data_IF_632002644410
#
_entry.id   IF_632002644410
#
_cell.length_a   1.000
_cell.length_b   1.000
_cell.length_c   1.000
_cell.angle_alpha   90.00
_cell.angle_beta   90.00
_cell.angle_gamma   90.00
#
_symmetry.space_group_name_H-M   'P 1'
#
loop_
_entity.id
_entity.type
_entity.pdbx_description
1 polymer ?
#
# COMPACT_ATOMS: atom_id res chain seq x y z
N UNK A 1 14.96 1.15 -2.71
CA UNK A 1 16.12 2.21 -2.22
C UNK A 1 16.83 1.32 -1.09
N UNK A 2 16.60 1.10 -0.09
CA UNK A 2 17.46 0.30 0.36
C UNK A 2 18.25 -0.66 -0.06
N UNK A 3 17.61 -1.79 -0.93
CA UNK A 3 18.74 -2.46 -1.42
C UNK A 3 19.55 -2.40 -2.21
N UNK A 4 19.20 -1.45 -3.09
CA UNK A 4 20.22 -0.34 -3.87
C UNK A 4 21.44 0.47 -3.62
N UNK A 5 20.94 1.03 -2.41
CA UNK A 5 22.28 1.44 -1.56
C UNK A 5 22.90 0.76 -0.73
N UNK A 6 22.34 -0.49 -0.15
CA UNK A 6 23.07 -1.90 0.20
C UNK A 6 24.02 -2.01 -0.61
N UNK A 7 23.59 -2.69 -2.08
CA UNK A 7 24.35 -3.05 -3.36
C UNK A 7 25.66 -2.33 -3.13
N UNK A 8 25.18 -0.85 -3.36
CA UNK A 8 26.48 0.37 -3.23
C UNK A 8 27.40 0.11 -2.63
N UNK A 9 26.91 -0.10 -1.12
CA UNK A 9 27.72 -0.13 0.29
C UNK A 9 28.61 -1.18 -0.15
N UNK A 10 27.92 -2.50 -0.48
CA UNK A 10 28.96 -4.05 -1.04
C UNK A 10 30.07 -3.62 -2.15
N UNK A 11 29.69 -2.66 -2.93
CA UNK A 11 30.86 -2.70 -3.89
C UNK A 11 32.09 -1.95 -3.13
N UNK A 12 33.62 -2.15 -2.90
CA UNK A 12 34.40 -1.71 -2.91
C UNK A 12 35.53 -1.24 -4.28
N UNK A 13 36.29 -0.41 -4.31
CA UNK A 13 37.37 -0.19 -4.83
C UNK A 13 36.27 0.72 -6.62
N UNK A 14 35.36 1.16 -5.73
CA UNK A 14 33.90 2.30 -6.94
C UNK A 14 34.80 3.10 -7.58
N UNK A 15 35.85 3.17 -7.75
CA UNK A 15 36.90 4.25 -8.08
C UNK A 15 37.25 3.62 -9.87
N UNK A 16 37.94 2.48 -9.43
CA UNK A 16 38.14 1.38 -10.55
C UNK A 16 37.02 0.75 -11.18
N UNK A 17 35.51 0.62 -10.65
CA UNK A 17 34.86 0.36 -11.37
C UNK A 17 33.82 1.51 -12.33
N UNK A 18 34.32 2.76 -11.76
CA UNK A 18 34.09 4.08 -12.43
C UNK A 18 35.13 4.17 -13.47
N UNK A 19 36.48 3.60 -13.50
CA UNK A 19 37.06 3.38 -13.97
C UNK A 19 37.89 2.45 -15.26
N UNK A 20 36.84 1.60 -15.28
CA UNK A 20 36.76 0.40 -16.40
C UNK A 20 35.63 1.02 -17.59
N UNK A 21 35.42 2.52 -16.90
CA UNK A 21 34.64 3.19 -17.97
C UNK A 21 35.81 4.28 -18.83
N UNK A 22 35.74 4.69 -19.96
CA UNK A 22 36.48 5.66 -20.35
C UNK A 22 36.69 6.97 -19.85
N UNK A 23 37.68 7.62 -19.67
CA UNK A 23 37.96 8.85 -18.95
C UNK A 23 36.35 10.11 -19.42
N UNK A 24 35.68 10.27 -20.69
CA UNK A 24 34.72 10.73 -21.02
C UNK A 24 33.43 10.53 -19.82
N UNK A 25 33.63 9.03 -20.55
CA UNK A 25 32.24 8.50 -19.09
C UNK A 25 32.60 8.90 -17.87
N UNK A 26 33.61 8.50 -17.34
CA UNK A 26 33.67 8.85 -15.64
C UNK A 26 33.56 10.21 -14.99
N UNK A 27 33.90 11.73 -16.05
CA UNK A 27 33.48 12.90 -16.01
C UNK A 27 32.04 13.09 -16.09
N UNK A 28 31.27 12.11 -17.14
CA UNK A 28 29.66 12.21 -17.40
C UNK A 28 28.98 12.01 -15.62
N UNK A 29 29.90 10.04 -15.53
CA UNK A 29 29.12 9.64 -14.35
C UNK A 29 28.62 10.76 -12.79
N UNK A 30 29.79 11.91 -12.17
CA UNK A 30 29.79 11.80 -11.07
C UNK A 30 28.49 13.18 -11.24
N UNK A 31 28.53 13.58 -12.36
CA UNK A 31 27.10 14.69 -12.18
C UNK A 31 25.94 13.87 -12.25
N UNK A 32 25.46 12.72 -13.12
CA UNK A 32 24.41 11.89 -13.00
C UNK A 32 24.55 11.08 -11.75
N UNK A 33 24.86 11.06 -11.12
CA UNK A 33 24.95 10.33 -9.48
C UNK A 33 24.40 11.81 -8.47
N UNK A 34 25.11 12.82 -9.28
CA UNK A 34 24.69 13.81 -7.85
C UNK A 34 23.10 13.97 -7.99
N UNK A 35 22.54 14.40 -9.57
CA UNK A 35 21.28 14.29 -9.70
C UNK A 35 20.38 13.37 -9.06
N UNK A 36 20.39 12.31 -8.97
CA UNK A 36 20.31 11.28 -8.40
C UNK A 36 20.30 10.97 -6.70
N UNK A 37 21.17 11.30 -6.38
CA UNK A 37 21.14 11.59 -4.63
C UNK A 37 20.50 12.75 -4.29
N UNK A 38 20.45 13.81 -5.16
CA UNK A 38 19.59 15.05 -4.58
C UNK A 38 17.75 14.13 -4.65
N UNK A 39 17.59 13.46 -5.51
CA UNK A 39 16.37 12.79 -5.01
C UNK A 39 15.86 12.25 -4.44
N UNK A 40 17.27 11.05 -4.03
CA UNK A 40 17.30 10.63 -2.09
C UNK A 40 16.96 11.56 -1.18
N UNK A 41 17.93 12.90 -1.25
CA UNK A 41 17.79 13.84 -0.42
C UNK A 41 16.29 13.98 0.06
N UNK A 42 15.75 14.85 -1.50
CA UNK A 42 14.28 15.27 -0.86
C UNK A 42 13.27 14.61 -0.55
N UNK A 43 13.49 13.10 -0.73
CA UNK A 43 12.81 11.90 0.10
C UNK A 43 12.88 11.73 1.49
N UNK A 44 14.19 12.18 1.95
CA UNK A 44 14.91 11.51 2.96
C UNK A 44 14.23 12.83 3.88
N UNK A 45 13.87 14.30 3.60
CA UNK A 45 13.55 15.46 4.21
C UNK A 45 12.43 15.45 4.28
N UNK A 46 11.50 14.95 3.08
CA UNK A 46 10.24 14.90 3.35
C UNK A 46 9.55 13.95 4.08
N UNK A 47 10.20 12.89 3.97
CA UNK A 47 9.85 11.45 5.29
C UNK A 47 10.18 11.78 6.57
N UNK A 48 11.10 12.75 6.59
CA UNK A 48 11.72 12.94 8.26
C UNK A 48 10.78 14.30 8.56
N UNK A 49 9.96 15.26 7.54
CA UNK A 49 8.99 16.17 7.94
C UNK A 49 7.83 15.62 8.73
N UNK A 50 7.76 14.82 7.81
CA UNK A 50 5.94 13.35 8.28
C UNK A 50 6.24 12.88 9.58
N UNK A 51 7.38 12.20 9.91
CA UNK A 51 7.37 11.70 10.82
C UNK A 51 7.93 12.17 12.25
N UNK A 52 8.40 12.85 12.32
CA UNK A 52 9.36 14.10 13.32
C UNK A 52 7.71 14.37 14.28
N UNK A 53 6.57 15.11 13.74
CA UNK A 53 5.44 15.23 14.69
C UNK A 53 5.00 14.27 15.38
N UNK A 54 5.29 12.90 15.09
CA UNK A 54 4.90 11.94 16.15
C UNK A 54 6.19 10.79 16.43
N UNK A 55 7.10 11.77 16.44
CA UNK A 55 8.33 10.57 17.39
C UNK A 55 9.11 11.30 18.05
N UNK A 56 8.43 10.83 19.51
CA UNK A 56 8.95 11.50 20.67
C UNK A 56 10.39 10.07 21.03
N UNK A 57 11.36 11.19 22.04
CA UNK A 57 13.04 10.80 22.28
C UNK A 57 12.31 9.21 23.30
N UNK A 58 12.87 8.55 23.33
CA UNK A 58 13.24 7.49 23.92
C UNK A 58 14.01 7.55 25.40
N UNK A 59 14.97 8.88 25.27
CA UNK A 59 15.66 9.02 26.38
C UNK A 59 15.01 10.13 27.37
N UNK A 60 14.91 9.69 28.46
CA UNK A 60 14.73 11.04 29.44
C UNK A 60 14.80 12.35 29.27
N UNK A 61 14.02 13.17 29.22
CA UNK A 61 14.61 14.57 29.01
C UNK A 61 14.83 14.97 30.58
N UNK A 62 15.62 15.95 30.38
CA UNK A 62 16.18 16.55 31.98
C UNK A 62 14.78 17.88 31.80
N UNK A 63 14.00 17.78 33.17
CA UNK A 63 12.75 18.58 33.27
C UNK A 63 13.59 19.98 32.87
N UNK A 64 12.64 20.79 31.98
CA UNK A 64 12.65 21.91 31.44
C UNK A 64 12.56 22.91 32.44
N UNK A 65 13.33 23.98 32.47
CA UNK A 65 13.60 24.75 33.30
C UNK A 65 11.82 25.36 32.70
N UNK A 66 10.96 25.75 33.51
CA UNK A 66 9.71 27.05 33.10
C UNK A 66 10.40 27.84 33.25
N UNK A 67 11.69 28.54 33.07
CA UNK A 67 11.81 30.02 32.66
C UNK A 67 12.44 29.63 31.36
N UNK A 68 13.03 28.64 30.71
CA UNK A 68 13.53 28.80 29.06
C UNK A 68 12.35 27.97 28.21
N UNK A 69 12.85 28.46 27.20
CA UNK A 69 11.99 27.94 26.20
C UNK A 69 12.62 26.42 25.84
N UNK A 70 11.72 25.37 26.14
CA UNK A 70 11.85 23.93 26.26
C UNK A 70 12.39 23.60 25.21
N UNK A 71 14.35 23.35 25.40
CA UNK A 71 14.81 22.50 24.25
C UNK A 71 13.96 21.73 23.79
N UNK A 72 13.56 21.40 22.61
CA UNK A 72 13.24 20.64 21.56
C UNK A 72 12.65 19.11 21.57
N UNK A 73 11.50 18.69 22.11
CA UNK A 73 11.37 17.36 22.16
C UNK A 73 11.65 16.38 20.99
N UNK A 74 12.95 15.81 21.02
CA UNK A 74 13.17 14.55 19.84
C UNK A 74 14.86 15.50 19.50
N UNK A 75 14.97 15.73 20.01
CA UNK A 75 16.67 16.85 19.54
C UNK A 75 17.13 15.90 18.62
N UNK A 76 17.81 14.48 18.62
CA UNK A 76 18.32 13.36 17.42
C UNK A 76 17.23 14.09 16.31
N UNK A 77 15.96 13.60 16.27
CA UNK A 77 14.98 13.69 15.01
C UNK A 77 15.37 14.70 14.62
N UNK A 78 15.43 16.39 15.11
CA UNK A 78 14.82 17.11 14.64
C UNK A 78 16.23 17.84 14.43
N UNK A 79 17.32 17.85 14.96
CA UNK A 79 18.87 17.74 14.33
C UNK A 79 19.07 17.24 13.25
N UNK A 80 18.67 15.81 12.42
CA UNK A 80 18.27 15.55 11.41
C UNK A 80 17.73 15.94 10.44
N UNK A 81 16.91 16.04 10.89
CA UNK A 81 15.73 17.26 9.53
C UNK A 81 16.29 18.13 9.46
N UNK A 82 16.84 18.73 10.49
CA UNK A 82 17.74 20.26 9.79
C UNK A 82 18.83 20.10 8.85
N UNK A 83 19.75 19.43 8.96
CA UNK A 83 20.69 18.58 8.46
C UNK A 83 20.68 18.41 6.98
N UNK A 84 19.41 17.24 7.05
CA UNK A 84 18.86 17.06 5.88
C UNK A 84 18.26 17.81 4.72
N UNK A 85 17.25 19.13 5.37
CA UNK A 85 16.94 20.34 4.62
C UNK A 85 17.92 20.91 4.46
N UNK A 86 19.23 21.15 5.43
CA UNK A 86 20.38 22.03 4.91
C UNK A 86 21.05 20.90 3.49
N UNK A 87 21.16 19.85 3.52
CA UNK A 87 21.58 19.07 2.59
C UNK A 87 21.24 19.18 1.44
N UNK A 88 19.59 19.30 1.41
CA UNK A 88 18.96 19.22 0.50
C UNK A 88 18.88 20.67 -0.57
N UNK A 89 18.21 21.51 0.32
CA UNK A 89 18.88 22.61 -0.24
C UNK A 89 19.89 23.49 -1.24
N UNK A 90 20.80 22.93 -0.69
CA UNK A 90 22.30 23.25 -1.51
C UNK A 90 22.36 21.83 -2.49
N UNK A 91 21.65 20.96 -2.16
CA UNK A 91 21.67 20.51 -3.70
C UNK A 91 21.26 20.81 -5.01
N UNK A 92 21.58 21.76 -6.09
CA UNK A 92 21.08 22.02 -6.99
C UNK A 92 20.54 21.37 -8.17
N UNK A 93 21.32 19.97 -8.05
CA UNK A 93 21.18 19.34 -9.73
C UNK A 93 20.03 18.49 -9.23
N UNK A 94 19.16 18.61 -10.18
CA UNK A 94 17.56 17.34 -10.27
C UNK A 94 17.46 16.98 -11.68
N UNK A 95 17.59 15.26 -11.40
CA UNK A 95 16.79 14.54 -12.07
C UNK A 95 15.30 14.69 -12.69
N UNK A 96 15.66 14.52 -14.48
CA UNK A 96 14.75 15.07 -15.15
C UNK A 96 13.98 13.38 -14.80
N UNK A 97 12.88 13.20 -15.76
CA UNK A 97 12.11 12.02 -15.81
C UNK A 97 12.36 10.87 -16.97
N UNK A 98 12.85 11.52 -17.87
CA UNK A 98 13.68 10.43 -18.61
C UNK A 98 14.78 10.21 -18.18
N UNK A 99 15.55 10.68 -17.65
CA UNK A 99 17.02 9.52 -16.73
C UNK A 99 16.39 8.61 -15.62
N UNK A 100 15.26 9.18 -15.33
CA UNK A 100 14.73 7.90 -14.48
C UNK A 100 13.98 6.78 -14.96
N UNK A 101 13.59 6.48 -16.17
CA UNK A 101 13.24 5.52 -16.96
C UNK A 101 13.90 5.07 -18.03
N UNK A 102 15.10 6.05 -18.39
CA UNK A 102 16.60 4.90 -18.65
C UNK A 102 17.65 4.50 -18.29
N UNK A 103 18.00 3.07 -18.64
CA UNK A 103 18.37 2.41 -18.12
C UNK A 103 20.15 3.03 -18.07
N UNK A 104 20.72 2.94 -17.51
CA UNK A 104 22.55 3.22 -17.43
C UNK A 104 23.28 1.53 -17.68
N UNK A 105 24.40 1.75 -18.67
CA UNK A 105 25.16 0.49 -18.66
C UNK A 105 26.44 0.39 -17.66
N UNK A 106 26.24 1.58 -16.53
CA UNK A 106 27.56 1.86 -15.63
C UNK A 106 26.43 1.08 -14.43
N UNK A 107 27.00 0.24 -14.09
CA UNK A 107 26.19 -0.67 -12.73
C UNK A 107 25.86 0.57 -11.66
N UNK A 108 27.18 1.14 -11.18
CA UNK A 108 27.46 2.00 -10.20
C UNK A 108 26.03 2.92 -10.41
N UNK A 109 26.11 3.55 -11.34
CA UNK A 109 25.19 4.48 -11.77
C UNK A 109 23.69 4.11 -11.79
N UNK A 110 23.35 2.93 -12.79
CA UNK A 110 22.12 2.37 -12.47
C UNK A 110 21.68 1.84 -11.10
N UNK A 111 22.52 1.74 -10.05
CA UNK A 111 22.22 1.44 -8.40
C UNK A 111 21.63 2.89 -8.00
N UNK A 112 22.39 3.73 -8.07
CA UNK A 112 21.35 5.56 -8.24
C UNK A 112 20.47 5.48 -8.69
N UNK A 113 20.34 5.03 -9.88
CA UNK A 113 18.95 5.42 -10.88
C UNK A 113 17.99 4.99 -10.24
N UNK A 114 18.02 3.91 -9.50
CA UNK A 114 17.00 2.84 -8.96
C UNK A 114 16.71 3.14 -7.94
N UNK A 115 17.92 3.62 -7.00
CA UNK A 115 17.76 4.31 -5.55
C UNK A 115 16.82 5.47 -5.54
N UNK A 116 17.56 6.46 -6.64
CA UNK A 116 16.67 7.67 -6.74
C UNK A 116 15.03 7.74 -7.10
N UNK A 117 14.73 6.53 -8.21
CA UNK A 117 13.56 6.19 -8.74
C UNK A 117 13.19 5.64 -7.90
N UNK A 118 12.91 4.98 -6.98
CA UNK A 118 12.10 4.54 -5.49
C UNK A 118 11.91 5.31 -4.71
N UNK A 119 13.06 6.55 -4.24
CA UNK A 119 12.59 7.75 -3.68
C UNK A 119 11.49 8.54 -4.38
N UNK A 120 11.65 8.78 -5.72
CA UNK A 120 10.59 9.37 -6.04
C UNK A 120 9.24 9.06 -6.49
N UNK A 121 9.07 7.98 -6.43
CA UNK A 121 7.92 6.93 -5.98
C UNK A 121 7.89 7.21 -4.57
N UNK A 122 7.96 7.16 -3.39
CA UNK A 122 7.87 6.72 -2.18
C UNK A 122 8.17 8.27 -1.74
N UNK A 123 7.99 9.91 -2.31
CA UNK A 123 7.30 10.86 -2.27
C UNK A 123 6.25 10.70 -2.42
N UNK A 124 5.61 10.39 -2.83
CA UNK A 124 3.98 10.12 -2.76
C UNK A 124 3.55 9.31 -1.05
N UNK A 125 4.73 8.18 -0.79
CA UNK A 125 3.89 7.75 0.83
C UNK A 125 4.24 8.37 1.73
N UNK A 126 4.57 9.98 1.26
CA UNK A 126 5.12 11.05 2.54
C UNK A 126 4.11 12.28 2.11
N UNK A 127 3.26 11.66 1.22
CA UNK A 127 1.88 12.79 1.43
C UNK A 127 1.29 13.70 2.40
N UNK A 128 1.26 14.57 2.42
CA UNK A 128 0.11 15.20 3.73
C UNK A 128 -0.81 14.63 4.00
N UNK A 129 -1.74 13.71 3.27
CA UNK A 129 -2.78 12.98 3.66
C UNK A 129 -2.75 11.95 3.91
N UNK A 130 -1.60 11.36 3.30
CA UNK A 130 -0.99 9.77 4.24
C UNK A 130 -0.40 10.34 5.57
N UNK A 131 0.23 11.41 5.71
CA UNK A 131 0.92 11.80 7.48
C UNK A 131 -0.37 11.64 8.39
N UNK A 132 -1.76 11.71 7.62
CA UNK A 132 -2.52 11.80 9.09
C UNK A 132 -3.00 10.21 9.54
N UNK A 133 -2.47 9.24 8.99
CA UNK A 133 -2.46 7.78 9.36
C UNK A 133 -1.48 7.38 9.97
N UNK A 134 -0.47 8.16 10.02
CA UNK A 134 0.30 7.18 10.87
C UNK A 134 0.67 7.24 12.22
N UNK A 135 1.15 6.21 12.29
CA UNK A 135 1.07 5.71 14.21
C UNK A 135 2.64 6.17 14.59
N UNK A 136 2.53 6.26 15.93
CA UNK A 136 3.84 6.59 16.47
C UNK A 136 5.07 6.02 16.53
N UNK A 137 4.45 4.19 16.33
CA UNK A 137 5.21 3.01 16.08
C UNK A 137 5.95 3.42 14.62
N UNK A 138 5.28 3.65 13.53
CA UNK A 138 5.26 3.55 12.33
C UNK A 138 6.49 4.73 12.20
N UNK A 139 6.38 6.13 12.70
CA UNK A 139 6.90 7.59 12.65
C UNK A 139 8.47 6.99 13.02
N UNK A 140 8.21 6.39 14.02
CA UNK A 140 9.58 5.88 14.43
C UNK A 140 10.61 4.66 13.58
N UNK A 141 9.77 3.99 12.75
CA UNK A 141 10.12 3.15 11.94
C UNK A 141 10.38 4.00 10.57
N UNK A 142 9.91 4.71 10.27
CA UNK A 142 10.44 5.53 9.37
C UNK A 142 11.47 6.94 9.25
N UNK A 143 11.60 7.26 10.82
CA UNK A 143 13.05 8.22 11.34
C UNK A 143 14.16 7.06 11.39
N UNK A 144 14.21 6.32 11.51
CA UNK A 144 15.13 5.42 11.97
C UNK A 144 15.60 4.46 10.37
N UNK A 145 14.74 4.54 9.59
CA UNK A 145 14.92 3.90 7.82
C UNK A 145 15.68 5.20 7.27
N UNK A 146 15.07 6.26 7.64
CA UNK A 146 15.38 7.89 6.81
C UNK A 146 17.29 8.12 7.59
N UNK A 147 17.55 7.87 8.51
CA UNK A 147 18.62 7.56 9.34
C UNK A 147 19.67 6.63 9.06
N UNK A 148 19.39 5.47 9.13
CA UNK A 148 20.19 4.50 7.97
C UNK A 148 20.71 4.56 6.61
N UNK A 149 19.78 5.40 5.75
CA UNK A 149 19.38 6.00 4.62
C UNK A 149 20.73 7.45 4.56
N UNK A 150 20.84 7.95 5.36
CA UNK A 150 21.44 9.01 5.76
C UNK A 150 22.72 8.59 5.80
N UNK A 151 22.85 7.38 6.81
CA UNK A 151 24.23 7.00 6.94
C UNK A 151 24.75 6.02 6.02
N UNK A 152 23.97 5.88 4.94
CA UNK A 152 24.97 5.62 3.56
C UNK A 152 24.87 6.17 2.43
N UNK A 153 24.44 7.74 2.81
CA UNK A 153 24.45 8.28 2.06
C UNK A 153 26.21 9.77 2.63
N UNK A 154 25.92 9.05 3.73
CA UNK A 154 28.22 9.84 4.00
C UNK A 154 28.99 8.83 3.74
N UNK A 155 28.37 7.61 3.74
CA UNK A 155 29.26 6.85 3.84
C UNK A 155 29.70 6.44 2.29
N UNK A 156 28.98 6.96 1.10
CA UNK A 156 29.11 6.71 0.04
C UNK A 156 29.74 7.82 -0.48
N UNK A 157 29.39 9.84 0.10
CA UNK A 157 29.72 10.49 -0.36
C UNK A 157 31.17 10.56 0.01
N UNK A 158 31.97 10.19 1.41
CA UNK A 158 33.37 9.62 1.50
C UNK A 158 34.06 9.08 0.31
N UNK A 159 33.52 7.87 0.21
CA UNK A 159 34.08 7.05 -1.39
C UNK A 159 34.24 8.11 -2.83
N UNK A 160 33.16 8.89 -2.83
CA UNK A 160 32.95 9.50 -4.14
C UNK A 160 34.11 11.19 -4.31
N UNK A 161 34.10 10.95 -3.45
CA UNK A 161 35.34 12.07 -2.94
C UNK A 161 36.30 12.52 -4.17
N UNK A 162 36.86 11.45 -4.57
CA UNK A 162 38.14 11.52 -5.80
C UNK A 162 36.97 11.71 -7.25
N UNK A 163 35.98 11.45 -7.07
CA UNK A 163 35.77 11.46 -8.39
C UNK A 163 34.71 12.95 -9.24
N UNK A 164 35.49 13.00 -10.72
CA UNK A 164 35.25 14.28 -10.96
C UNK A 164 34.21 15.44 -11.30
N UNK A 165 34.30 16.19 -10.92
CA UNK A 165 33.37 16.90 -10.55
C UNK A 165 31.69 16.45 -10.11
N UNK A 166 32.68 16.00 -8.41
CA UNK A 166 31.85 15.37 -7.52
C UNK A 166 31.90 16.53 -6.65
N UNK A 167 30.35 17.12 -6.20
CA UNK A 167 29.98 18.26 -4.98
C UNK A 167 29.80 17.35 -4.02
N UNK A 168 30.44 17.31 -2.87
CA UNK A 168 30.63 16.77 -1.31
C UNK A 168 28.90 17.05 -0.80
N UNK A 169 28.85 16.44 0.33
CA UNK A 169 27.59 16.84 0.94
C UNK A 169 27.72 17.96 2.22
N UNK A 170 26.76 18.77 2.13
CA UNK A 170 27.12 19.96 2.94
C UNK A 170 26.88 19.56 4.24
N UNK A 171 27.53 19.59 5.52
CA UNK A 171 27.54 19.33 6.72
C UNK A 171 27.36 17.73 7.03
N UNK A 172 28.24 16.98 6.14
CA UNK A 172 28.36 15.57 5.75
C UNK A 172 28.48 15.19 7.39
N UNK A 173 29.35 15.60 7.87
CA UNK A 173 29.80 15.21 9.35
C UNK A 173 28.60 15.33 10.27
N UNK A 174 27.94 16.48 10.61
CA UNK A 174 26.63 16.67 11.25
C UNK A 174 25.67 15.73 10.82
N UNK A 175 25.35 15.40 9.58
CA UNK A 175 24.35 14.59 8.80
C UNK A 175 24.65 13.31 9.51
N UNK A 176 25.84 12.56 9.75
CA UNK A 176 26.33 11.58 10.24
C UNK A 176 25.92 11.38 11.47
N UNK A 177 26.27 12.36 12.09
CA UNK A 177 26.02 12.10 14.12
C UNK A 177 24.61 12.18 13.89
N UNK A 178 23.55 13.04 13.74
CA UNK A 178 22.43 13.42 13.78
C UNK A 178 21.90 12.14 13.27
N UNK A 179 22.24 11.25 12.03
CA UNK A 179 21.61 10.33 11.65
C UNK A 179 21.81 8.96 12.79
N UNK A 180 23.19 9.17 13.59
CA UNK A 180 23.58 7.97 13.95
C UNK A 180 22.94 7.91 15.86
N UNK A 181 22.71 9.58 16.24
CA UNK A 181 22.05 9.59 17.38
C UNK A 181 20.52 9.38 16.93
N UNK A 182 19.84 9.70 15.95
CA UNK A 182 18.47 9.16 15.73
C UNK A 182 18.16 7.41 15.40
N UNK A 183 18.92 6.85 14.72
CA UNK A 183 18.86 5.42 15.04
C UNK A 183 19.12 5.16 16.35
N UNK A 184 19.98 5.77 17.06
CA UNK A 184 19.80 5.03 18.70
C UNK A 184 19.04 5.26 19.04
N UNK A 185 18.34 6.27 19.28
CA UNK A 185 17.04 7.08 19.77
C UNK A 185 15.80 5.96 19.71
N UNK A 186 15.58 5.59 18.28
CA UNK A 186 14.61 5.15 17.47
C UNK A 186 14.83 3.56 17.77
N UNK A 187 15.79 2.99 17.74
CA UNK A 187 16.13 1.49 18.10
C UNK A 187 15.78 1.25 19.64
N UNK A 188 15.63 2.15 20.45
CA UNK A 188 15.10 1.89 21.76
C UNK A 188 13.28 1.74 22.21
N UNK A 189 13.13 1.77 20.88
CA UNK A 189 11.76 1.93 20.72
C UNK A 189 10.89 0.33 20.13
N UNK A 190 10.02 0.07 20.42
CA UNK A 190 9.40 -0.63 19.03
C UNK A 190 9.09 -0.50 17.89
N UNK A 191 9.61 -1.27 16.97
CA UNK A 191 9.37 -0.99 15.67
C UNK A 191 8.24 -1.47 15.23
N UNK A 192 7.15 -0.90 14.15
CA UNK A 192 6.21 -1.30 13.53
C UNK A 192 6.51 -0.94 11.80
N UNK A 193 6.47 -2.70 11.17
CA UNK A 193 6.97 -2.75 10.21
C UNK A 193 5.77 -2.99 8.95
N UNK A 194 4.46 -2.61 9.52
CA UNK A 194 3.03 -2.15 8.47
C UNK A 194 3.15 -0.96 8.14
N UNK A 195 3.77 -0.28 8.31
CA UNK A 195 4.24 1.15 7.35
C UNK A 195 4.75 0.97 5.98
N UNK A 196 5.30 -0.57 5.81
CA UNK A 196 5.63 -0.85 4.22
C UNK A 196 4.70 -0.91 3.31
N UNK A 197 3.28 -1.89 3.93
CA UNK A 197 2.17 -1.58 3.59
C UNK A 197 1.21 -0.86 3.30
N UNK A 198 1.28 0.34 3.39
CA UNK A 198 0.82 1.80 3.71
C UNK A 198 0.95 2.77 2.65
N UNK A 199 2.09 2.22 2.20
CA UNK A 199 2.37 3.17 0.97
C UNK A 199 1.41 3.16 -0.45
N UNK A 200 1.80 4.30 -0.86
CA UNK A 200 1.12 5.06 -1.94
C UNK A 200 0.99 3.51 -3.09
N UNK A 201 -0.59 3.17 -3.52
CA UNK A 201 -0.60 2.43 -4.54
C UNK A 201 -1.44 2.87 -5.69
N UNK A 202 -0.78 3.47 -7.25
CA UNK A 202 -1.47 4.00 -8.12
C UNK A 202 -3.06 3.06 -8.00
N UNK A 203 -4.16 4.42 -8.18
CA UNK A 203 -5.55 3.64 -8.23
C UNK A 203 -5.90 3.00 -9.14
N UNK A 204 -6.31 1.93 -8.80
CA UNK A 204 -6.69 0.62 -9.65
C UNK A 204 -7.71 1.67 -10.88
N UNK A 205 -7.27 1.75 -12.24
CA UNK A 205 -8.28 2.06 -12.97
C UNK A 205 -9.08 0.73 -13.96
N UNK A 206 -10.52 1.19 -14.10
CA UNK A 206 -10.92 0.40 -14.89
C UNK A 206 -10.29 -0.38 -16.26
N UNK A 207 -9.80 -1.70 -16.78
CA UNK A 207 -9.67 -2.03 -17.99
C UNK A 207 -10.72 -1.94 -19.33
N UNK A 208 -10.14 -0.36 -19.72
CA UNK A 208 -11.04 -0.14 -21.32
C UNK A 208 -10.61 -0.77 -22.38
N UNK A 209 -11.47 -0.59 -23.43
CA UNK A 209 -11.53 -0.87 -24.75
C UNK A 209 -12.59 -1.96 -24.71
N UNK A 210 -12.43 -2.83 -25.71
CA UNK A 210 -13.17 -3.16 -26.44
C UNK A 210 -13.53 -5.32 -25.34
N UNK A 211 -14.29 -5.35 -25.31
CA UNK A 211 -14.78 -6.97 -24.09
C UNK A 211 -13.64 -7.56 -24.52
N UNK A 212 -12.91 -8.25 -23.66
CA UNK A 212 -11.76 -9.46 -23.81
C UNK A 212 -12.58 -10.82 -24.45
N UNK A 213 -12.41 -11.43 -24.98
CA UNK A 213 -13.20 -12.84 -25.48
C UNK A 213 -13.07 -13.86 -24.35
N UNK A 214 -14.30 -14.57 -24.08
CA UNK A 214 -14.53 -15.85 -23.21
C UNK A 214 -14.15 -15.27 -21.95
N UNK A 215 -13.45 -16.08 -21.30
CA UNK A 215 -13.50 -16.29 -19.71
C UNK A 215 -12.72 -15.14 -19.24
N UNK A 216 -11.63 -14.03 -20.26
CA UNK A 216 -10.87 -12.69 -20.07
C UNK A 216 -11.75 -12.08 -19.61
N UNK A 217 -13.14 -12.17 -20.67
CA UNK A 217 -13.97 -10.95 -20.12
C UNK A 217 -15.33 -10.74 -19.53
N UNK A 218 -14.96 -12.18 -18.80
CA UNK A 218 -15.39 -12.36 -17.06
C UNK A 218 -14.78 -11.66 -16.64
N UNK A 219 -13.63 -11.92 -16.31
CA UNK A 219 -12.66 -11.64 -15.42
C UNK A 219 -12.55 -9.82 -14.86
N UNK A 220 -12.54 -9.22 -16.79
CA UNK A 220 -12.57 -7.63 -17.33
C UNK A 220 -13.61 -7.17 -15.90
N UNK A 221 -14.72 -7.79 -16.57
CA UNK A 221 -16.23 -7.21 -16.03
C UNK A 221 -16.03 -6.99 -14.52
N UNK A 222 -15.35 -8.35 -13.96
CA UNK A 222 -15.72 -8.43 -12.65
C UNK A 222 -14.30 -7.51 -12.15
N UNK A 223 -13.11 -7.09 -12.57
CA UNK A 223 -12.29 -6.03 -12.08
C UNK A 223 -12.96 -4.78 -12.28
N UNK A 224 -13.59 -4.31 -13.19
CA UNK A 224 -14.19 -3.41 -13.62
C UNK A 224 -15.11 -2.59 -12.69
N UNK A 225 -16.11 -4.23 -12.16
CA UNK A 225 -17.29 -3.98 -11.11
C UNK A 225 -16.20 -3.54 -9.73
N UNK A 226 -15.39 -3.90 -9.24
CA UNK A 226 -14.16 -3.91 -7.97
C UNK A 226 -14.04 -2.58 -7.87
N UNK A 227 -13.52 -2.06 -9.18
CA UNK A 227 -13.01 -0.56 -9.10
C UNK A 227 -14.45 0.64 -9.04
N UNK A 228 -15.60 -0.03 -9.91
CA UNK A 228 -16.62 0.92 -9.68
C UNK A 228 -17.00 1.06 -8.60
N UNK A 229 -17.24 -0.05 -7.59
CA UNK A 229 -17.57 -0.37 -6.38
C UNK A 229 -17.26 0.68 -5.60
N UNK A 230 -15.91 1.37 -6.06
CA UNK A 230 -15.59 2.32 -5.14
C UNK A 230 -16.62 3.28 -4.68
N UNK A 231 -17.43 3.48 -5.72
CA UNK A 231 -18.30 4.56 -5.07
C UNK A 231 -19.46 3.81 -4.44
N UNK A 232 -20.32 4.89 -3.36
CA UNK A 232 -21.14 4.07 -2.71
C UNK A 232 -22.36 3.73 -3.29
N UNK A 233 -23.03 2.85 -3.56
CA UNK A 233 -24.30 2.37 -4.30
C UNK A 233 -25.81 2.78 -3.34
N UNK A 234 -26.33 2.98 -3.85
CA UNK A 234 -28.17 3.16 -3.73
C UNK A 234 -28.02 1.63 -3.20
N UNK A 235 -29.59 1.50 -2.38
CA UNK A 235 -29.71 -0.24 -2.13
C UNK A 235 -30.52 -0.83 -3.00
N UNK A 236 -31.20 -0.33 -4.44
CA UNK A 236 -31.19 -0.87 -5.67
C UNK A 236 -29.91 -1.77 -6.19
N UNK A 237 -29.44 -0.49 -6.56
CA UNK A 237 -27.47 -0.98 -7.03
C UNK A 237 -27.23 -2.49 -6.90
N UNK A 238 -26.82 -1.92 -5.17
CA UNK A 238 -26.57 -3.18 -4.21
C UNK A 238 -27.19 -4.29 -4.63
N UNK A 239 -28.36 -4.39 -4.58
CA UNK A 239 -29.29 -5.60 -5.14
C UNK A 239 -28.52 -6.07 -6.10
N UNK A 240 -28.67 -5.15 -7.67
CA UNK A 240 -28.00 -6.10 -8.62
C UNK A 240 -26.73 -6.70 -9.02
N UNK A 241 -25.65 -6.18 -7.67
CA UNK A 241 -24.06 -6.53 -7.61
C UNK A 241 -24.33 -7.54 -6.64
N UNK A 242 -25.42 -7.73 -5.93
CA UNK A 242 -25.35 -8.49 -5.13
C UNK A 242 -25.85 -10.13 -5.80
N UNK A 243 -27.00 -9.89 -6.35
CA UNK A 243 -27.64 -10.68 -7.40
C UNK A 243 -26.45 -11.32 -8.44
N UNK A 244 -25.86 -10.64 -9.05
CA UNK A 244 -24.46 -10.42 -9.92
C UNK A 244 -23.71 -11.89 -8.89
N UNK A 245 -22.85 -11.13 -7.69
CA UNK A 245 -22.60 -12.10 -7.44
C UNK A 245 -22.62 -14.02 -6.90
N UNK A 246 -24.16 -13.86 -6.96
CA UNK A 246 -24.72 -14.91 -6.51
C UNK A 246 -24.46 -15.78 -8.33
N UNK A 247 -25.04 -15.32 -9.18
CA UNK A 247 -24.82 -15.91 -10.34
C UNK A 247 -23.70 -16.42 -10.47
N UNK A 248 -22.70 -15.41 -10.72
CA UNK A 248 -21.43 -15.48 -11.12
C UNK A 248 -20.53 -16.74 -10.29
N UNK A 249 -20.67 -16.75 -9.03
CA UNK A 249 -20.25 -17.88 -8.23
C UNK A 249 -20.79 -18.98 -8.43
N UNK A 250 -22.16 -19.50 -8.51
CA UNK A 250 -22.61 -20.67 -9.03
C UNK A 250 -22.65 -21.12 -10.43
N UNK A 251 -22.60 -20.52 -11.33
CA UNK A 251 -22.04 -20.15 -13.17
C UNK A 251 -20.78 -20.27 -12.89
N UNK A 252 -19.61 -20.15 -12.14
CA UNK A 252 -18.07 -20.73 -12.45
C UNK A 252 -17.93 -22.42 -11.67
N UNK A 253 -18.95 -22.61 -11.02
CA UNK A 253 -18.61 -24.18 -10.24
C UNK A 253 -18.15 -24.95 -10.99
N UNK A 254 -18.95 -25.12 -12.42
CA UNK A 254 -18.64 -26.28 -12.95
C UNK A 254 -17.45 -26.03 -13.77
N UNK A 255 -16.64 -24.70 -14.13
CA UNK A 255 -15.67 -24.96 -14.22
C UNK A 255 -14.27 -25.01 -13.15
N UNK A 256 -14.73 -24.37 -12.32
CA UNK A 256 -13.69 -24.76 -11.04
C UNK A 256 -13.25 -26.61 -10.75
N UNK A 257 -15.00 -27.11 -10.43
CA UNK A 257 -14.72 -28.43 -10.00
C UNK A 257 -14.32 -29.45 -11.30
N UNK A 258 -13.64 -29.13 -12.37
CA UNK A 258 -12.79 -29.70 -13.36
C UNK A 258 -11.19 -29.68 -12.85
N UNK A 259 -10.64 -28.22 -12.55
CA UNK A 259 -9.78 -28.07 -11.86
C UNK A 259 -9.36 -28.38 -10.21
N UNK A 260 -10.21 -27.78 -9.45
CA UNK A 260 -10.15 -27.73 -7.78
C UNK A 260 -11.27 -28.24 -7.16
N UNK A 261 -12.33 -28.94 -7.03
CA UNK A 261 -13.10 -29.28 -6.39
C UNK A 261 -13.34 -28.80 -4.77
N UNK A 262 -12.05 -28.71 -4.29
CA UNK A 262 -12.16 -27.70 -3.13
C UNK A 262 -12.81 -26.74 -3.12
N UNK A 263 -12.38 -25.25 -4.62
CA UNK A 263 -12.93 -24.52 -4.78
C UNK A 263 -13.99 -24.20 -5.39
N UNK A 264 -14.60 -25.21 -6.04
CA UNK A 264 -15.68 -24.99 -6.31
C UNK A 264 -16.76 -25.63 -5.25
N UNK A 265 -16.62 -26.04 -4.44
CA UNK A 265 -17.12 -26.51 -3.30
C UNK A 265 -17.41 -24.83 -2.30
N UNK A 266 -16.23 -24.15 -2.16
CA UNK A 266 -16.01 -22.92 -1.58
C UNK A 266 -16.80 -21.34 -2.66
N UNK A 267 -16.92 -22.00 -3.62
CA UNK A 267 -17.52 -21.31 -4.33
C UNK A 267 -19.26 -21.28 -4.41
N UNK A 268 -19.92 -22.49 -4.66
CA UNK A 268 -20.98 -23.37 -4.37
C UNK A 268 -21.16 -22.33 -2.69
N UNK A 269 -20.67 -22.42 -1.72
CA UNK A 269 -21.26 -22.21 -0.37
C UNK A 269 -21.07 -20.38 -0.35
N UNK A 270 -20.35 -19.85 -1.50
CA UNK A 270 -20.03 -17.90 -1.70
C UNK A 270 -21.78 -17.63 -2.22
N UNK A 271 -21.94 -18.76 -3.23
CA UNK A 271 -22.91 -18.52 -4.14
C UNK A 271 -24.15 -18.53 -2.85
N UNK A 272 -24.74 -19.66 -2.08
CA UNK A 272 -25.55 -19.82 -0.73
C UNK A 272 -25.33 -18.71 0.21
N UNK A 273 -24.45 -17.85 0.55
CA UNK A 273 -24.17 -16.90 1.10
C UNK A 273 -24.59 -15.64 0.06
N UNK A 274 -24.37 -15.23 -0.85
CA UNK A 274 -25.27 -14.48 -1.82
C UNK A 274 -26.86 -14.23 -2.24
N UNK A 275 -27.02 -15.74 -1.96
CA UNK A 275 -28.42 -15.74 -2.15
C UNK A 275 -29.29 -15.54 -0.80
N UNK A 276 -28.67 -15.84 0.54
CA UNK A 276 -29.07 -15.22 1.83
C UNK A 276 -29.15 -13.99 1.83
N UNK A 277 -28.09 -13.10 1.27
CA UNK A 277 -27.40 -11.65 1.93
C UNK A 277 -28.82 -10.77 0.57
N UNK A 278 -29.27 -11.32 -0.38
CA UNK A 278 -30.05 -11.30 -1.64
C UNK A 278 -31.36 -10.91 -0.80
N UNK A 279 -31.87 -11.71 -0.27
CA UNK A 279 -33.46 -11.95 0.47
C UNK A 279 -32.80 -11.16 1.66
N UNK A 280 -32.70 -10.85 2.99
CA UNK A 280 -32.15 -10.11 3.74
C UNK A 280 -32.24 -8.41 3.41
N UNK A 281 -31.80 -8.57 1.66
CA UNK A 281 -31.22 -6.65 1.39
C UNK A 281 -32.73 -6.12 1.11
N UNK A 282 -33.62 -7.19 0.74
CA UNK A 282 -35.20 -6.89 0.15
C UNK A 282 -35.82 -6.27 1.46
N UNK A 283 -35.37 -6.12 2.29
CA UNK A 283 -35.81 -5.77 3.84
C UNK A 283 -34.85 -4.13 4.04
N UNK A 284 -33.96 -3.90 3.15
CA UNK A 284 -33.51 -2.51 3.04
C UNK A 284 -33.85 -1.38 2.20
N UNK A 285 -34.25 -0.44 2.72
CA UNK A 285 -33.97 0.54 0.97
C UNK A 285 -33.25 1.72 1.22
N UNK A 286 -33.11 2.73 0.66
CA UNK A 286 -32.44 3.75 0.23
C UNK A 286 -32.03 4.13 -0.99
N UNK A 287 -31.72 5.49 -1.38
CA UNK A 287 -31.65 6.29 -2.57
C UNK A 287 -30.85 7.09 -2.72
N UNK A 288 -29.69 7.17 -1.46
CA UNK A 288 -28.32 7.67 -1.55
C UNK A 288 -27.10 7.04 -1.84
N UNK A 289 -26.74 7.33 -2.62
CA UNK A 289 -25.30 7.00 -3.43
C UNK A 289 -25.69 6.88 -4.88
N UNK A 290 -24.73 6.55 -6.19
CA UNK A 290 -24.84 6.13 -7.26
C UNK A 290 -24.29 4.72 -8.08
N UNK A 291 -24.80 3.79 -7.82
CA UNK A 291 -23.77 2.09 -8.13
C UNK A 291 -24.47 2.09 -10.00
N UNK A 292 -24.87 2.90 -10.97
CA UNK A 292 -25.09 2.24 -11.89
C UNK A 292 -24.19 1.94 -13.13
N UNK A 293 -22.85 2.53 -12.68
CA UNK A 293 -21.74 1.76 -13.21
C UNK A 293 -20.90 0.91 -12.89
N UNK A 294 -21.47 0.50 -12.04
CA UNK A 294 -21.03 -0.60 -10.58
C UNK A 294 -21.91 -2.05 -11.15
N UNK A 295 -23.11 -1.49 -11.52
CA UNK A 295 -24.52 -2.51 -11.21
C UNK A 295 -24.43 -3.40 -13.01
N UNK A 296 -23.89 -1.61 -13.90
CA UNK A 296 -23.77 -2.19 -15.07
C UNK A 296 -22.45 -3.30 -15.72
N UNK A 297 -21.82 -3.47 -15.00
CA UNK A 297 -20.17 -4.36 -14.81
C UNK A 297 -20.78 -5.65 -14.43
N UNK A 298 -21.20 -5.64 -13.42
CA UNK A 298 -22.12 -6.49 -13.08
C UNK A 298 -23.13 -7.37 -13.62
N UNK A 299 -23.94 -6.93 -14.45
CA UNK A 299 -24.66 -7.21 -15.51
C UNK A 299 -23.56 -7.69 -16.89
N UNK A 300 -23.01 -6.67 -17.16
CA UNK A 300 -22.18 -7.30 -18.40
C UNK A 300 -21.10 -8.38 -17.60
N UNK A 301 -20.68 -8.80 -16.18
CA UNK A 301 -20.61 -10.41 -16.10
C UNK A 301 -20.98 -11.17 -15.96
N UNK A 302 -22.15 -11.28 -15.59
CA UNK A 302 -23.17 -12.24 -15.65
C UNK A 302 -23.65 -12.46 -16.99
N UNK A 303 -23.73 -11.41 -17.96
CA UNK A 303 -23.69 -11.70 -19.55
C UNK A 303 -23.47 -11.92 -20.38
N UNK A 304 -21.70 -12.05 -20.11
CA UNK A 304 -20.38 -12.42 -20.46
C UNK A 304 -20.14 -14.11 -20.33
N UNK A 305 -20.92 -14.60 -18.83
CA UNK A 305 -20.39 -15.95 -18.14
C UNK A 305 -21.41 -16.65 -18.86
N UNK A 306 -23.18 -15.95 -19.30
CA UNK A 306 -24.14 -16.70 -19.91
C UNK A 306 -23.61 -16.89 -21.26
N UNK A 307 -22.94 -16.04 -21.82
CA UNK A 307 -22.42 -16.23 -23.62
C UNK A 307 -20.90 -17.35 -23.23
N UNK A 308 -20.40 -17.99 -22.30
CA UNK A 308 -19.40 -18.63 -22.14
C UNK A 308 -19.76 -20.30 -22.88
N UNK A 309 -19.41 -21.20 -23.42
CA UNK A 309 -19.45 -22.61 -24.04
C UNK A 309 -19.00 -23.05 -22.74
N UNK A 310 -19.92 -23.95 -22.64
CA UNK A 310 -19.71 -25.20 -21.26
C UNK A 310 -18.75 -26.06 -21.18
N UNK A 311 -17.75 -26.13 -22.46
CA UNK A 311 -16.37 -26.66 -22.61
C UNK A 311 -15.17 -25.75 -22.60
N UNK A 312 -15.77 -24.63 -22.21
CA UNK A 312 -14.63 -23.33 -22.30
C UNK A 312 -13.38 -23.69 -20.92
N UNK A 313 -11.99 -23.68 -21.47
CA UNK A 313 -11.19 -23.99 -20.61
C UNK A 313 -10.34 -22.98 -20.04
N UNK A 314 -10.69 -23.01 -18.59
CA UNK A 314 -10.25 -21.86 -17.87
C UNK A 314 -8.94 -22.34 -17.16
N UNK A 315 -7.54 -21.48 -17.71
CA UNK A 315 -6.55 -21.69 -17.00
C UNK A 315 -6.24 -21.62 -15.18
N UNK A 316 -5.85 -22.22 -14.67
CA UNK A 316 -5.45 -22.26 -13.26
C UNK A 316 -5.33 -21.03 -12.68
N UNK A 317 -3.78 -20.55 -13.39
CA UNK A 317 -3.96 -18.52 -12.70
C UNK A 317 -5.33 -18.08 -12.83
N UNK A 318 -6.08 -18.36 -14.20
CA UNK A 318 -7.61 -17.17 -14.00
C UNK A 318 -8.67 -17.97 -12.68
N UNK A 319 -8.70 -18.89 -12.23
CA UNK A 319 -9.29 -18.90 -11.08
C UNK A 319 -8.54 -18.05 -9.47
N UNK A 320 -7.26 -18.27 -9.58
CA UNK A 320 -6.90 -17.57 -8.74
C UNK A 320 -7.24 -16.00 -9.22
N UNK A 321 -7.26 -15.33 -10.31
CA UNK A 321 -7.60 -14.03 -10.38
C UNK A 321 -9.25 -13.84 -10.38
N UNK A 322 -9.95 -14.74 -10.12
CA UNK A 322 -11.56 -15.04 -9.62
C UNK A 322 -11.38 -14.67 -8.37
N UNK A 323 -10.80 -15.54 -8.06
CA UNK A 323 -10.54 -15.88 -6.20
C UNK A 323 -9.94 -14.25 -5.56
N UNK A 324 -9.09 -13.85 -5.63
CA UNK A 324 -8.46 -12.34 -5.63
C UNK A 324 -9.85 -11.05 -5.89
N UNK A 325 -10.46 -11.64 -7.10
CA UNK A 325 -11.82 -10.68 -6.97
C UNK A 325 -12.80 -11.00 -5.87
N UNK A 326 -12.92 -12.03 -6.31
CA UNK A 326 -14.22 -12.43 -5.39
C UNK A 326 -13.57 -11.97 -3.64
N UNK A 327 -13.04 -11.99 -3.17
CA UNK A 327 -12.61 -11.74 -2.21
C UNK A 327 -12.47 -10.03 -1.90
N UNK A 328 -11.96 -9.18 -2.75
CA UNK A 328 -11.97 -7.66 -3.16
C UNK A 328 -13.27 -7.17 -3.12
N UNK A 329 -14.25 -7.59 -3.94
CA UNK A 329 -15.80 -7.42 -3.83
C UNK A 329 -16.66 -7.97 -2.31
N UNK A 330 -16.27 -9.03 -2.22
CA UNK A 330 -16.70 -9.45 -0.47
C UNK A 330 -16.89 -8.44 0.04
N UNK A 331 -15.15 -8.37 0.68
CA UNK A 331 -14.78 -6.49 1.46
C UNK A 331 -15.08 -5.83 1.06
N UNK A 332 -15.11 -5.20 -0.27
CA UNK A 332 -16.04 -4.16 -0.23
C UNK A 332 -17.74 -3.91 -0.49
N UNK A 333 -18.22 -5.00 -0.59
CA UNK A 333 -19.84 -5.02 -0.22
C UNK A 333 -20.02 -4.53 1.37
N UNK A 334 -19.60 -5.74 2.18
CA UNK A 334 -19.20 -5.73 3.48
C UNK A 334 -19.22 -3.98 4.17
N UNK A 335 -17.91 -3.47 3.44
CA UNK A 335 -17.80 -1.96 3.99
C UNK A 335 -18.92 -0.90 3.32
N UNK A 336 -19.43 -1.37 2.10
CA UNK A 336 -20.66 -0.37 1.78
C UNK A 336 -21.90 -0.53 2.58
N UNK A 337 -22.23 -2.23 2.91
CA UNK A 337 -23.33 -2.30 3.60
C UNK A 337 -22.79 -1.43 5.14
N UNK A 338 -22.05 -1.45 5.95
CA UNK A 338 -21.78 -1.00 7.25
C UNK A 338 -21.76 0.56 7.17
N UNK A 339 -21.22 1.39 6.41
CA UNK A 339 -20.86 2.69 5.98
C UNK A 339 -22.01 3.12 5.94
N UNK A 340 -23.17 2.36 4.87
CA UNK A 340 -24.14 2.52 4.56
C UNK A 340 -25.74 2.83 5.67
N UNK A 341 -25.32 2.13 6.67
CA UNK A 341 -26.01 2.26 8.41
C UNK A 341 -25.63 3.17 8.80
N UNK A 342 -24.30 3.36 8.62
CA UNK A 342 -23.61 4.28 9.77
C UNK A 342 -24.11 5.68 8.72
N UNK A 343 -24.04 5.91 7.89
CA UNK A 343 -24.06 7.43 7.48
C UNK A 343 -25.58 7.69 7.40
N UNK A 344 -26.46 6.29 7.43
CA UNK A 344 -28.47 6.67 7.50
C UNK A 344 -28.55 7.03 6.07
N UNK A 345 -27.62 6.07 4.84
CA UNK A 345 -27.99 6.40 3.97
C UNK A 345 -29.29 4.89 3.64
N UNK A 346 -28.95 3.84 4.30
CA UNK A 346 -29.76 2.54 4.33
C UNK A 346 -30.52 3.06 5.47
N UNK A 347 -31.85 2.23 5.38
CA UNK A 347 -33.64 1.96 6.03
C UNK A 347 -33.36 0.95 6.02
N UNK A 348 -34.46 0.56 7.57
CA UNK A 348 -34.72 -0.67 7.19
C UNK A 348 -36.23 -0.85 7.11
N UNK A 349 -36.96 -1.92 6.28
CA UNK A 349 -38.60 -2.21 6.38
C UNK A 349 -39.17 -2.57 7.24
N UNK A 350 -39.85 -1.96 8.14
CA UNK A 350 -40.58 -2.45 8.94
C UNK A 350 -41.56 -2.47 8.96
N UNK A 351 -42.62 -3.83 9.05
CA UNK A 351 -43.94 -3.61 9.01
C UNK A 351 -44.81 -3.03 10.38
N UNK A 352 -45.64 -2.31 9.92
CA UNK A 352 -46.21 -1.31 11.18
C UNK A 352 -48.01 -1.73 11.05
N UNK A 353 -48.47 -1.71 12.27
CA UNK A 353 -49.65 -2.54 12.54
C UNK A 353 -50.34 -0.92 12.08
N UNK A 354 -51.83 -1.36 11.82
CA UNK A 354 -53.02 0.14 11.46
C UNK A 354 -53.82 0.01 12.33
N UNK A 355 -53.93 1.47 12.95
CA UNK A 355 -54.59 1.35 13.66
C UNK A 355 -56.23 1.08 13.47
N UNK A 356 -56.82 0.27 13.94
CA UNK A 356 -58.62 0.32 13.56
C UNK A 356 -58.72 1.31 13.14
N UNK A 357 -59.40 2.05 11.91
CA UNK A 357 -60.46 2.92 11.74
C UNK A 357 -61.82 2.08 11.60
N UNK A 358 -62.93 2.47 12.41
CA UNK A 358 -64.19 2.12 12.51
C UNK A 358 -64.92 1.65 11.16
N UNK A 359 -64.30 1.45 10.22
CA UNK A 359 -64.76 1.44 8.87
C UNK A 359 -65.06 -0.39 8.53
N UNK A 360 -65.27 -1.74 9.08
CA UNK A 360 -66.36 -2.23 8.63
C UNK A 360 -65.86 -3.48 8.29
N UNK A 361 -64.27 -2.85 7.88
CA UNK A 361 -63.20 -4.33 6.90
C UNK A 361 -62.94 -5.25 7.56
N UNK A 362 -63.00 -6.30 7.42
CA UNK A 362 -62.31 -7.80 8.71
C UNK A 362 -61.02 -7.78 8.10
N UNK A 363 -60.45 -7.08 6.79
CA UNK A 363 -59.09 -7.69 6.70
C UNK A 363 -58.34 -6.37 6.16
N UNK A 364 -57.52 -5.70 7.32
CA UNK A 364 -57.00 -4.23 6.48
C UNK A 364 -55.29 -5.08 6.07
N UNK A 365 -55.24 -4.36 4.98
CA UNK A 365 -53.56 -4.29 4.60
C UNK A 365 -52.29 -3.91 5.47
N UNK A 366 -51.13 -4.77 5.91
CA UNK A 366 -50.10 -4.76 6.53
C UNK A 366 -49.60 -3.14 5.73
N UNK A 367 -49.19 -2.30 6.62
CA UNK A 367 -48.38 -0.84 6.00
C UNK A 367 -46.78 -1.27 6.48
N UNK A 368 -46.40 -0.98 5.35
CA UNK A 368 -44.54 -1.33 5.35
C UNK A 368 -44.40 0.40 5.40
N UNK A 369 -43.25 0.62 6.62
CA UNK A 369 -42.71 1.48 6.71
C UNK A 369 -41.22 1.44 6.60
N UNK A 370 -40.32 2.37 6.15
CA UNK A 370 -38.66 2.51 6.11
C UNK A 370 -38.63 3.36 7.20
N UNK A 371 -37.36 2.57 8.61
CA UNK A 371 -37.00 3.57 9.68
C UNK A 371 -35.53 3.40 9.44
N UNK A 372 -34.58 4.60 9.87
CA UNK A 372 -33.27 4.14 10.27
C UNK A 372 -32.96 3.26 11.37
N UNK A 373 -31.49 3.03 10.95
CA UNK A 373 -31.36 1.73 12.15
C UNK A 373 -30.32 2.29 13.15
N UNK A 374 -30.03 2.38 13.97
CA UNK A 374 -29.32 3.02 14.98
C UNK A 374 -28.23 2.22 15.00
N UNK A 375 -27.70 1.21 15.03
CA UNK A 375 -26.28 0.19 14.52
C UNK A 375 -26.27 -0.28 13.58
N UNK A 376 -25.00 -0.57 12.80
CA UNK A 376 -25.29 -1.32 11.69
C UNK A 376 -25.16 -3.18 12.18
N UNK A 377 -24.70 -3.49 13.43
CA UNK A 377 -25.08 -4.64 14.13
C UNK A 377 -26.27 -5.45 14.42
N UNK A 378 -27.20 -4.45 14.34
CA UNK A 378 -28.65 -4.78 14.63
C UNK A 378 -29.10 -5.44 13.36
N UNK A 379 -28.60 -4.90 12.13
CA UNK A 379 -29.05 -5.79 10.88
C UNK A 379 -28.54 -6.90 10.23
N UNK A 380 -29.67 -7.95 10.13
CA UNK A 380 -29.02 -9.61 9.89
C UNK A 380 -28.26 -9.77 8.61
N UNK A 381 -28.64 -8.47 7.40
CA UNK A 381 -27.90 -8.37 6.36
C UNK A 381 -25.84 -8.29 7.00
N UNK A 382 -25.77 -7.33 7.86
CA UNK A 382 -24.62 -6.96 8.47
C UNK A 382 -23.77 -8.26 8.83
N UNK A 383 -24.42 -8.98 10.09
CA UNK A 383 -24.18 -10.14 10.25
C UNK A 383 -23.66 -10.75 9.23
N UNK A 384 -24.22 -11.76 8.76
CA UNK A 384 -24.18 -12.17 7.88
C UNK A 384 -23.10 -11.99 6.66
N UNK A 385 -22.94 -10.52 6.52
CA UNK A 385 -21.74 -10.39 5.57
C UNK A 385 -20.70 -10.65 6.28
N UNK A 386 -20.66 -9.79 8.09
CA UNK A 386 -18.87 -9.92 8.56
C UNK A 386 -18.80 -11.58 8.53
N UNK A 387 -19.61 -12.30 8.64
CA UNK A 387 -19.20 -13.62 9.44
C UNK A 387 -19.02 -14.48 7.79
N UNK A 388 -19.51 -14.36 6.95
CA UNK A 388 -19.17 -14.96 6.00
C UNK A 388 -18.37 -14.34 4.72
N UNK A 389 -18.56 -12.99 4.47
CA UNK A 389 -17.61 -12.94 3.33
C UNK A 389 -16.24 -12.12 3.38
N UNK A 390 -15.79 -11.89 5.00
CA UNK A 390 -14.61 -10.86 5.43
C UNK A 390 -13.88 -12.49 5.38
N UNK A 391 -12.47 -12.30 4.59
CA UNK A 391 -11.75 -12.63 4.86
C UNK A 391 -11.42 -13.13 6.45
N UNK A 392 -10.61 -13.98 6.76
CA UNK A 392 -10.08 -14.28 8.13
C UNK A 392 -9.10 -13.28 7.66
N UNK A 393 -8.15 -12.23 9.01
CA UNK A 393 -7.43 -11.93 8.72
C UNK A 393 -5.99 -12.79 8.49
N UNK A 394 -5.58 -12.68 7.49
CA UNK A 394 -4.21 -13.26 7.12
C UNK A 394 -3.22 -12.75 8.43
N UNK A 395 -2.66 -13.25 8.96
CA UNK A 395 -1.32 -12.88 10.04
C UNK A 395 -0.34 -12.43 8.85
N UNK A 396 -0.79 -10.50 8.78
CA UNK A 396 0.52 -9.70 8.27
C UNK A 396 1.49 -10.81 7.99
N UNK A 397 2.25 -11.26 7.61
CA UNK A 397 3.75 -11.76 7.42
C UNK A 397 4.12 -10.53 7.30
N UNK A 398 4.67 -9.90 8.10
CA UNK A 398 5.14 -9.05 8.32
C UNK A 398 7.16 -9.16 8.18
N UNK A 399 7.33 -9.64 6.17
CA UNK A 399 8.32 -9.65 6.18
C UNK A 399 9.53 -8.70 5.47
N UNK A 400 9.25 -7.23 5.64
CA UNK A 400 9.84 -6.38 5.11
C UNK A 400 11.40 -6.21 6.12
N UNK A 401 11.65 -7.05 7.18
CA UNK A 401 13.09 -7.79 7.42
C UNK A 401 14.59 -7.69 6.67
N UNK A 402 14.39 -8.17 5.88
CA UNK A 402 15.25 -8.58 4.75
C UNK A 402 15.92 -7.29 4.52
N UNK A 403 15.28 -6.13 3.88
CA UNK A 403 16.17 -5.23 3.45
C UNK A 403 16.70 -4.06 4.11
N UNK A 404 15.83 -4.14 5.72
CA UNK A 404 16.89 -3.62 6.06
C UNK A 404 18.24 -4.35 7.38
N UNK A 405 17.85 -5.03 7.61
CA UNK A 405 19.14 -6.00 7.97
C UNK A 405 19.82 -5.96 7.07
N UNK A 406 19.87 -5.98 5.42
CA UNK A 406 20.82 -5.80 4.48
C UNK A 406 21.48 -4.58 4.72
N UNK A 407 20.66 -3.59 4.66
CA UNK A 407 21.28 -2.29 4.26
C UNK A 407 21.85 -1.88 5.58
N UNK A 408 21.55 -2.59 7.00
CA UNK A 408 22.61 -2.27 8.24
C UNK A 408 24.01 -3.66 8.32
N UNK A 409 23.57 -4.19 7.49
CA UNK A 409 24.84 -5.41 7.49
C UNK A 409 26.16 -4.75 6.46
N UNK A 410 25.51 -3.98 5.09
CA UNK A 410 26.38 -3.17 4.68
C UNK A 410 26.91 -2.01 5.07
N UNK A 411 26.28 -0.91 5.81
CA UNK A 411 26.88 -0.23 6.58
C UNK A 411 27.89 -0.46 7.11
N UNK A 412 28.25 -1.89 8.26
CA UNK A 412 29.05 -2.55 9.41
C UNK A 412 30.06 -3.01 8.13
N UNK A 413 29.56 -3.69 7.22
CA UNK A 413 30.77 -4.19 6.66
C UNK A 413 32.06 -3.81 6.36
N UNK A 414 33.02 -4.11 7.00
CA UNK A 414 34.63 -3.55 6.61
C UNK A 414 34.72 -4.69 5.72
N UNK A 415 35.91 -4.14 4.56
CA UNK A 415 36.63 -5.17 3.54
C UNK A 415 37.53 -6.23 4.49
N UNK A 416 37.79 -7.39 4.13
CA UNK A 416 39.22 -7.96 4.96
C UNK A 416 40.09 -7.08 4.62
N UNK A 417 40.94 -7.30 5.49
CA UNK A 417 42.32 -6.60 5.24
C UNK A 417 42.89 -7.21 4.60
N UNK A 418 43.89 -6.62 3.58
CA UNK A 418 44.76 -6.63 2.78
C UNK A 418 45.79 -7.83 3.12
N UNK A 419 45.30 -8.96 3.01
CA UNK A 419 46.34 -9.92 3.69
C UNK A 419 45.81 -11.34 4.34
N UNK A 420 44.42 -11.40 4.79
CA UNK A 420 44.10 -12.06 5.68
C UNK A 420 43.38 -13.29 4.73
N UNK A 421 44.98 -15.02 4.52
CA UNK A 421 44.08 -15.78 4.19
C UNK A 421 42.83 -16.10 4.75
N UNK A 422 41.98 -16.95 3.98
CA UNK A 422 41.22 -17.81 4.85
C UNK A 422 41.99 -18.98 5.39
N UNK A 423 41.78 -19.03 7.25
CA UNK A 423 42.16 -20.23 7.59
C UNK A 423 41.08 -21.17 6.59
N UNK A 424 42.09 -22.48 5.88
CA UNK A 424 41.25 -23.28 5.86
C UNK A 424 41.30 -24.34 6.87
N UNK A 425 40.08 -25.23 7.38
CA UNK A 425 40.53 -25.58 8.26
C UNK A 425 41.32 -27.19 7.46
N UNK A 426 42.40 -27.23 8.52
CA UNK A 426 43.22 -28.73 8.08
C UNK A 426 41.84 -29.81 8.42
N UNK A 427 42.29 -31.30 7.34
CA UNK A 427 41.63 -32.14 7.58
C UNK A 427 42.04 -32.50 8.79
#
# INVERSE_FOLDING_TARGET
>A
MRTELAALLRQHRIMRRLADASSAERAAAGPQILRFRKTVLVWCAQAMGVARPLTFPNIPQKPADPFRAASDHGAAVAELARALEAARDQATRQASSQEFTTPSANNVVEHWRLAARAAALAEHDTAPDQATHLTAAQARTIAGDVAAISQALVVLDRRYRSTPGWEPLAGCDRLGWAALATALDVSLGQPDYSVDQTGWRPRTKPIGGPAKPGVLGVLQAEHNLLVRLASFPDAMNLRLVVDSQRLLSAGLVPYAKRIDPNLAGEWGTRAETYSRIQRELLNIGGRLGNGTAAAGEAANAVSRLKALRPEAVIEPRMLGGFQTLFRGVDSRITDVLESGVERGAFVQRVTVPRLVSGDGRLVHPVRERFVPVARAADLEVIRTAREHLRPPEEPSASSAGTSRADLHAALIHRPPAKGAQPDVPGL
#
